data_IF_091402546305
#
_entry.id   IF_091402546305
#
_cell.length_a   1.000
_cell.length_b   1.000
_cell.length_c   1.000
_cell.angle_alpha   90.00
_cell.angle_beta   90.00
_cell.angle_gamma   90.00
#
_symmetry.space_group_name_H-M   'P 1'
#
loop_
_entity.id
_entity.type
_entity.pdbx_description
1 polymer ?
#
# COMPACT_ATOMS: atom_id res chain seq x y z
N UNK A 1 -20.70 -5.29 -2.28
CA UNK A 1 -19.96 -5.61 -3.15
C UNK A 1 -18.29 -6.73 -2.23
N UNK A 2 -18.24 -7.77 -3.11
CA UNK A 2 -17.01 -8.27 -2.14
C UNK A 2 -15.65 -7.61 -3.09
N UNK A 3 -14.47 -7.24 -1.96
CA UNK A 3 -13.40 -6.35 -2.58
C UNK A 3 -12.69 -7.17 -1.99
N UNK A 4 -11.33 -7.56 -2.65
CA UNK A 4 -10.46 -8.09 -2.48
C UNK A 4 -8.86 -7.28 -2.63
N UNK A 5 -8.00 -7.06 -1.50
CA UNK A 5 -7.01 -5.88 -1.48
C UNK A 5 -6.06 -7.03 -1.34
N UNK A 6 -4.84 -6.27 -1.77
CA UNK A 6 -3.51 -6.87 -1.50
C UNK A 6 -2.61 -5.48 -1.21
N UNK A 7 -2.00 -5.91 -0.16
CA UNK A 7 -0.84 -5.12 0.41
C UNK A 7 0.22 -5.52 1.56
N UNK A 8 1.01 -5.15 1.33
CA UNK A 8 1.94 -6.05 2.22
C UNK A 8 2.07 -5.57 3.67
N UNK A 9 1.75 -4.56 3.94
CA UNK A 9 1.54 -4.33 5.07
C UNK A 9 0.09 -3.19 5.65
N UNK A 10 -0.01 -4.12 7.08
CA UNK A 10 -1.31 -4.21 7.57
C UNK A 10 -1.20 -4.07 8.83
N UNK A 11 -2.17 -3.77 9.62
CA UNK A 11 -2.28 -3.77 11.13
C UNK A 11 -1.99 -5.24 11.72
N UNK A 12 -0.80 -4.80 12.78
CA UNK A 12 -0.43 -4.30 13.84
C UNK A 12 0.59 -3.18 13.23
N UNK A 13 0.94 -3.23 11.94
CA UNK A 13 1.91 -2.11 11.68
C UNK A 13 1.45 -0.57 11.53
N UNK A 14 2.40 0.09 12.08
CA UNK A 14 1.85 1.21 12.30
C UNK A 14 1.92 2.50 11.47
N UNK A 15 2.86 2.17 10.27
CA UNK A 15 3.12 2.58 8.90
C UNK A 15 1.98 3.23 7.87
N UNK A 16 2.64 4.43 7.32
CA UNK A 16 1.42 5.16 6.39
C UNK A 16 0.21 4.17 6.13
N UNK A 17 1.01 3.00 4.97
CA UNK A 17 0.45 1.97 4.25
C UNK A 17 -0.54 1.22 5.21
N UNK A 18 0.02 0.88 6.15
CA UNK A 18 -0.87 0.29 6.70
C UNK A 18 -1.98 0.66 7.40
N UNK A 19 -1.84 2.08 7.65
CA UNK A 19 -2.95 2.73 8.47
C UNK A 19 -3.77 2.82 7.26
N UNK A 20 -3.74 3.07 6.30
CA UNK A 20 -4.57 4.09 4.92
C UNK A 20 -4.98 2.62 4.86
N UNK A 21 -4.61 1.74 4.21
CA UNK A 21 -5.22 0.26 4.19
C UNK A 21 -6.39 -0.39 5.23
N UNK A 22 -5.88 -0.35 6.41
CA UNK A 22 -6.56 -0.54 7.26
C UNK A 22 -7.89 0.43 7.26
N UNK A 23 -7.62 1.94 7.35
CA UNK A 23 -8.91 3.27 7.39
C UNK A 23 -10.16 2.76 6.34
N UNK A 24 -9.21 2.54 4.96
CA UNK A 24 -10.56 2.13 3.63
C UNK A 24 -10.66 1.54 3.72
N UNK A 25 -10.26 0.01 4.01
CA UNK A 25 -11.22 -1.23 4.33
C UNK A 25 -12.15 -1.12 5.58
N UNK A 26 -11.94 -0.85 6.69
CA UNK A 26 -12.90 -0.51 7.73
C UNK A 26 -13.92 0.74 6.90
N UNK A 27 -13.68 1.65 6.26
CA UNK A 27 -15.26 2.82 5.99
C UNK A 27 -15.67 1.37 4.91
N UNK A 28 -15.21 0.54 3.76
CA UNK A 28 -15.80 -0.06 2.76
C UNK A 28 -17.03 -1.26 3.78
N UNK A 29 -15.96 -1.44 4.71
CA UNK A 29 -17.19 -2.78 5.70
C UNK A 29 -18.36 -1.82 6.27
N UNK A 30 -17.91 -0.80 6.90
CA UNK A 30 -19.17 0.13 7.55
C UNK A 30 -20.34 0.26 6.22
N UNK A 31 -19.68 0.80 5.19
CA UNK A 31 -20.68 1.21 3.80
C UNK A 31 -21.54 -0.48 3.42
N UNK A 32 -20.95 -1.53 4.52
CA UNK A 32 -21.58 -3.19 3.47
C UNK A 32 -21.15 -4.07 2.71
N UNK A 33 -19.73 -3.54 2.57
CA UNK A 33 -18.92 -4.26 1.96
C UNK A 33 -18.07 -5.69 2.34
N UNK A 34 -18.10 -6.65 1.78
CA UNK A 34 -17.22 -7.79 2.70
C UNK A 34 -15.64 -7.33 1.79
N UNK A 35 -15.30 -6.98 2.82
CA UNK A 35 -13.67 -6.90 2.46
C UNK A 35 -13.08 -8.65 3.05
N UNK A 36 -11.86 -8.64 1.99
CA UNK A 36 -11.11 -9.58 2.26
C UNK A 36 -9.51 -8.44 1.74
N UNK A 37 -8.54 -8.73 3.24
CA UNK A 37 -7.18 -8.14 2.81
C UNK A 37 -6.42 -9.32 2.53
N UNK A 38 -5.28 -9.17 1.79
CA UNK A 38 -4.30 -10.50 1.61
C UNK A 38 -2.71 -9.72 1.93
N UNK A 39 -2.19 -10.07 2.89
CA UNK A 39 -1.11 -9.30 3.44
C UNK A 39 0.45 -10.44 4.19
N UNK A 40 1.46 -10.10 4.51
CA UNK A 40 2.39 -10.72 5.04
C UNK A 40 2.22 -10.95 6.72
N UNK A 41 3.20 -11.57 7.28
CA UNK A 41 3.23 -11.16 8.98
C UNK A 41 3.64 -10.19 9.12
N UNK A 42 3.22 -9.08 9.67
CA UNK A 42 3.80 -8.01 10.31
C UNK A 42 5.22 -8.01 10.59
N UNK A 43 5.88 -7.03 9.96
CA UNK A 43 7.33 -7.27 10.89
C UNK A 43 8.17 -5.63 10.52
N UNK A 44 7.32 -4.92 10.01
CA UNK A 44 7.94 -3.63 9.75
C UNK A 44 8.52 -2.81 11.11
N UNK A 45 9.25 -2.18 11.42
CA UNK A 45 10.19 -1.87 10.28
C UNK A 45 11.82 -2.51 10.35
N UNK A 46 11.65 -3.60 11.62
CA UNK A 46 12.79 -4.30 11.87
C UNK A 46 13.10 -5.44 10.96
N UNK A 47 12.11 -5.87 10.05
CA UNK A 47 12.21 -7.24 9.49
C UNK A 47 12.10 -8.37 10.36
N UNK A 48 11.65 -8.24 11.59
CA UNK A 48 11.21 -9.02 12.85
C UNK A 48 10.08 -9.43 12.71
N UNK A 49 9.14 -10.99 13.06
CA UNK A 49 7.65 -10.53 12.61
C UNK A 49 7.68 -10.44 14.65
N UNK A 50 6.35 -9.33 14.42
CA UNK A 50 6.05 -9.35 16.01
C UNK A 50 5.36 -10.38 16.74
N UNK A 51 5.54 -9.92 18.03
CA UNK A 51 5.13 -10.67 18.90
C UNK A 51 3.14 -11.46 19.04
N UNK A 52 3.58 -12.36 19.15
CA UNK A 52 1.58 -13.09 18.67
C UNK A 52 1.81 -13.47 17.10
N UNK A 53 2.83 -12.57 16.73
CA UNK A 53 2.52 -13.36 14.62
C UNK A 53 3.66 -14.41 14.72
N UNK A 54 2.65 -15.33 13.38
CA UNK A 54 4.39 -16.17 13.00
C UNK A 54 3.88 -16.34 11.66
N UNK A 55 5.25 -15.87 10.63
CA UNK A 55 5.19 -16.04 9.47
C UNK A 55 5.08 -17.56 9.14
N UNK A 56 3.62 -17.84 8.37
CA UNK A 56 3.20 -19.00 8.32
C UNK A 56 2.56 -19.14 6.91
N UNK A 57 3.07 -19.69 6.13
CA UNK A 57 1.87 -20.35 4.97
C UNK A 57 0.76 -19.56 4.98
N UNK A 58 -0.37 -19.98 5.56
CA UNK A 58 -1.60 -19.15 5.90
C UNK A 58 -1.87 -19.08 7.23
N UNK A 59 -2.58 -17.77 7.47
CA UNK A 59 -3.36 -17.51 8.74
C UNK A 59 -4.25 -16.40 8.19
N UNK A 60 -5.46 -16.78 9.22
CA UNK A 60 -7.28 -15.79 8.97
C UNK A 60 -6.84 -15.03 10.82
N UNK A 61 -7.35 -13.93 10.52
CA UNK A 61 -8.03 -13.01 11.43
C UNK A 61 -9.39 -11.98 11.18
N UNK A 62 -10.05 -11.57 12.04
CA UNK A 62 -10.82 -10.50 11.66
C UNK A 62 -10.50 -9.94 12.27
N UNK A 63 -10.66 -8.46 11.50
CA UNK A 63 -10.07 -7.46 12.19
C UNK A 63 -11.22 -6.08 11.61
N UNK A 64 -11.79 -5.57 12.90
CA UNK A 64 -13.28 -4.59 12.80
C UNK A 64 -13.99 -5.02 11.23
N UNK A 65 -14.16 -6.34 10.69
CA UNK A 65 -15.15 -7.35 10.27
C UNK A 65 -14.40 -6.95 8.90
N UNK A 66 -12.90 -6.73 8.82
CA UNK A 66 -12.00 -7.16 7.73
C UNK A 66 -11.27 -8.35 7.92
N UNK A 67 -11.57 -9.23 6.72
CA UNK A 67 -10.92 -10.65 6.75
C UNK A 67 -9.76 -10.58 6.24
N UNK A 68 -8.86 -10.64 6.92
CA UNK A 68 -7.58 -10.95 6.85
C UNK A 68 -7.03 -12.23 6.54
N UNK A 69 -5.85 -12.32 5.66
CA UNK A 69 -5.40 -13.81 5.05
C UNK A 69 -3.93 -13.39 5.12
N UNK A 70 -2.94 -13.84 6.13
CA UNK A 70 -1.97 -13.18 6.25
C UNK A 70 -0.84 -14.46 5.83
N UNK A 71 -0.05 -13.92 5.02
CA UNK A 71 0.79 -15.67 3.83
C UNK A 71 2.05 -15.35 3.84
N UNK A 72 2.76 -16.61 4.00
CA UNK A 72 4.38 -16.58 4.23
C UNK A 72 4.98 -15.64 2.87
N UNK A 73 6.41 -14.99 3.80
CA UNK A 73 7.13 -14.33 2.91
C UNK A 73 8.45 -14.50 3.61
N UNK A 74 9.19 -14.01 2.64
CA UNK A 74 10.70 -14.24 2.86
C UNK A 74 11.25 -12.85 3.50
N UNK A 75 10.56 -12.96 4.82
CA UNK A 75 11.14 -11.56 5.40
C UNK A 75 12.25 -11.50 5.62
N UNK A 76 12.68 -9.94 5.72
CA UNK A 76 14.42 -9.89 5.83
C UNK A 76 14.57 -8.39 6.25
N UNK A 77 15.79 -7.67 7.06
CA UNK A 77 15.73 -6.56 7.22
C UNK A 77 16.12 -5.46 5.74
N UNK A 78 15.51 -4.32 6.02
CA UNK A 78 15.63 -3.83 4.40
C UNK A 78 16.68 -3.05 4.62
N UNK A 79 18.04 -4.24 4.13
CA UNK A 79 19.30 -3.77 4.24
C UNK A 79 19.93 -3.87 2.59
N UNK A 80 19.79 -4.65 2.07
CA UNK A 80 19.69 -5.62 0.78
C UNK A 80 18.91 -5.61 -0.38
N UNK A 81 19.15 -5.03 -0.67
CA UNK A 81 18.68 -4.68 -2.69
C UNK A 81 18.03 -6.21 -2.66
N UNK A 82 19.05 -7.21 -2.95
CA UNK A 82 18.64 -8.50 -3.77
C UNK A 82 17.50 -9.19 -2.37
N UNK A 83 17.66 -9.18 -1.33
CA UNK A 83 16.77 -10.06 -0.07
C UNK A 83 15.09 -9.24 -0.43
N UNK A 84 15.53 -7.95 -0.28
CA UNK A 84 14.21 -7.13 -0.81
C UNK A 84 13.41 -7.54 -1.26
N UNK A 85 13.98 -7.66 -2.65
CA UNK A 85 13.36 -8.05 -3.70
C UNK A 85 12.99 -9.64 -4.37
N UNK A 86 13.67 -10.63 -3.37
CA UNK A 86 13.35 -11.99 -2.71
C UNK A 86 11.83 -11.37 -1.73
N UNK A 87 11.60 -10.92 -0.87
CA UNK A 87 10.34 -10.44 -0.10
C UNK A 87 9.50 -10.30 -0.79
N UNK A 88 9.29 -9.46 -1.93
CA UNK A 88 8.58 -9.09 -2.43
C UNK A 88 8.26 -9.96 -3.37
N UNK A 89 8.82 -10.62 -3.93
CA UNK A 89 8.32 -11.61 -5.19
C UNK A 89 7.55 -12.86 -4.33
N UNK A 90 8.19 -13.01 -2.98
CA UNK A 90 7.42 -14.33 -2.03
C UNK A 90 6.31 -13.56 -2.31
N UNK A 91 6.02 -12.41 -1.56
CA UNK A 91 4.38 -11.68 -1.20
C UNK A 91 3.59 -12.44 -2.38
N UNK A 92 4.07 -11.68 -3.89
CA UNK A 92 3.42 -11.48 -5.01
C UNK A 92 3.15 -13.17 -5.55
N UNK A 93 3.99 -14.54 -5.32
CA UNK A 93 3.89 -15.89 -4.96
C UNK A 93 2.58 -16.18 -4.35
N UNK A 94 2.91 -16.01 -3.11
CA UNK A 94 2.48 -16.50 -1.76
C UNK A 94 0.22 -15.57 -2.36
N UNK A 95 0.59 -14.43 -2.14
CA UNK A 95 -0.68 -13.38 -2.25
C UNK A 95 -1.54 -13.89 -3.17
N UNK A 96 -1.12 -13.91 -4.55
CA UNK A 96 -1.67 -14.88 -6.08
C UNK A 96 -2.17 -16.14 -5.78
N UNK A 97 -1.46 -17.09 -4.95
CA UNK A 97 -1.66 -18.01 -4.77
C UNK A 97 -2.96 -18.30 -3.48
N UNK A 98 -2.81 -17.52 -2.29
CA UNK A 98 -3.96 -17.44 -1.76
C UNK A 98 -5.25 -16.43 -2.09
N UNK A 99 -5.02 -15.48 -2.74
CA UNK A 99 -6.39 -14.76 -3.84
C UNK A 99 -7.16 -15.86 -4.87
N UNK A 100 -6.05 -17.13 -5.09
CA UNK A 100 -7.10 -17.79 -6.10
C UNK A 100 -7.89 -18.60 -5.43
N UNK A 101 -7.70 -19.11 -3.73
CA UNK A 101 -8.72 -19.56 -3.40
C UNK A 101 -9.32 -18.98 -1.97
N UNK A 102 -9.60 -17.62 -2.27
CA UNK A 102 -10.52 -17.04 -1.77
C UNK A 102 -12.22 -16.57 -2.57
N UNK A 103 -13.20 -16.32 -1.81
CA UNK A 103 -14.59 -16.31 -2.25
C UNK A 103 -14.23 -15.42 -3.62
N UNK A 104 -14.97 -15.60 -4.54
CA UNK A 104 -14.91 -14.70 -5.81
C UNK A 104 -15.10 -13.20 -5.67
N UNK A 105 -14.16 -12.31 -5.46
CA UNK A 105 -14.26 -11.09 -5.51
C UNK A 105 -15.53 -10.08 -6.28
N UNK A 106 -15.72 -9.45 -6.21
CA UNK A 106 -16.43 -8.57 -7.26
C UNK A 106 -15.38 -7.09 -8.50
N UNK A 107 -14.13 -7.09 -7.49
CA UNK A 107 -13.15 -6.34 -7.83
C UNK A 107 -11.91 -6.71 -7.27
N UNK A 108 -10.68 -6.57 -7.64
CA UNK A 108 -9.32 -6.58 -6.93
C UNK A 108 -8.32 -5.44 -6.80
N UNK A 109 -7.72 -5.06 -5.67
CA UNK A 109 -7.12 -3.88 -5.91
C UNK A 109 -5.92 -4.49 -5.19
N UNK A 110 -4.71 -3.86 -5.76
CA UNK A 110 -2.72 -3.80 -5.50
C UNK A 110 -2.97 -2.24 -5.15
N UNK A 111 -2.30 -2.02 -4.30
CA UNK A 111 -1.26 -1.24 -3.67
C UNK A 111 -0.07 -1.15 -3.60
N UNK A 112 0.41 0.57 -4.41
CA UNK A 112 1.95 0.55 -4.25
C UNK A 112 1.91 1.17 -2.47
N UNK A 113 3.63 0.98 -1.93
CA UNK A 113 4.68 1.42 -2.96
C UNK A 113 5.40 -0.02 -3.11
N UNK A 114 4.80 -1.35 -3.05
CA UNK A 114 5.12 -2.46 -3.13
C UNK A 114 4.98 -3.09 -4.73
N UNK A 115 5.71 -2.78 -5.93
CA UNK A 115 5.50 -3.07 -7.14
C UNK A 115 4.42 -4.86 -7.68
N UNK A 116 5.50 -5.18 -6.83
CA UNK A 116 4.93 -6.83 -6.86
C UNK A 116 3.40 -7.02 -6.49
N UNK A 117 3.28 -6.52 -5.60
CA UNK A 117 1.54 -6.26 -4.89
C UNK A 117 1.01 -6.49 -6.19
N UNK A 118 1.03 -5.34 -6.75
CA UNK A 118 0.61 -5.43 -8.31
C UNK A 118 0.34 -5.76 -9.56
N UNK A 119 2.10 -6.62 -9.37
CA UNK A 119 1.70 -7.81 -10.03
C UNK A 119 0.49 -9.02 -10.05
N UNK A 120 0.87 -9.22 -8.69
CA UNK A 120 -0.40 -10.29 -7.91
C UNK A 120 -1.78 -10.32 -8.00
N UNK A 121 -1.91 -8.85 -8.29
CA UNK A 121 -3.49 -8.20 -8.18
C UNK A 121 -3.81 -8.46 -9.45
N UNK A 122 -2.68 -7.73 -10.54
CA UNK A 122 -3.42 -8.31 -12.33
C UNK A 122 -3.42 -9.74 -12.27
N UNK A 123 -2.42 -10.15 -11.84
CA UNK A 123 -2.43 -11.85 -12.41
C UNK A 123 -4.07 -12.57 -11.74
N UNK A 124 -4.10 -12.16 -10.54
CA UNK A 124 -5.65 -12.09 -10.04
C UNK A 124 -7.01 -12.08 -10.99
N UNK A 125 -6.48 -10.40 -11.30
CA UNK A 125 -7.48 -10.22 -12.00
C UNK A 125 -8.40 -11.20 -13.40
N UNK A 126 -7.20 -11.25 -14.36
CA UNK A 126 -6.88 -12.40 -15.07
C UNK A 126 -7.48 -13.64 -15.17
N UNK A 127 -7.17 -14.26 -14.08
CA UNK A 127 -7.25 -15.15 -13.66
C UNK A 127 -9.23 -15.79 -13.32
N UNK A 128 -9.62 -14.77 -12.19
CA UNK A 128 -10.42 -14.86 -11.81
C UNK A 128 -11.66 -13.97 -12.38
N UNK A 129 -10.98 -13.52 -13.68
CA UNK A 129 -12.53 -12.69 -14.65
C UNK A 129 -12.76 -11.61 -13.67
N UNK A 130 -11.98 -10.58 -13.18
CA UNK A 130 -12.23 -9.36 -12.54
C UNK A 130 -11.87 -8.19 -12.56
N UNK A 131 -12.52 -6.82 -13.05
CA UNK A 131 -11.50 -5.63 -12.92
C UNK A 131 -10.40 -5.28 -11.70
N UNK A 132 -9.62 -4.91 -11.91
CA UNK A 132 -8.50 -5.07 -11.17
C UNK A 132 -8.12 -3.42 -10.93
N UNK A 133 -8.19 -3.11 -9.90
CA UNK A 133 -7.51 -1.25 -9.39
C UNK A 133 -6.26 -1.37 -9.16
N UNK A 134 -5.05 -0.51 -9.58
CA UNK A 134 -4.38 0.27 -9.15
C UNK A 134 -4.23 1.14 -8.40
N UNK A 135 -3.86 0.86 -7.29
CA UNK A 135 -3.60 1.96 -5.90
C UNK A 135 -2.50 2.81 -5.77
N UNK A 136 -2.03 3.70 -6.26
CA UNK A 136 -0.72 4.68 -6.85
C UNK A 136 -0.84 5.05 -5.62
N UNK A 137 0.29 5.02 -4.70
CA UNK A 137 0.56 5.92 -3.44
C UNK A 137 2.31 6.25 -3.56
N UNK A 138 2.75 5.86 -4.51
CA UNK A 138 4.03 6.28 -4.90
C UNK A 138 4.94 6.21 -6.30
N UNK A 139 5.20 6.61 -6.55
CA UNK A 139 5.71 6.70 -8.14
C UNK A 139 7.12 5.57 -8.63
N UNK A 140 7.07 4.54 -8.29
CA UNK A 140 7.69 3.67 -8.47
C UNK A 140 8.25 3.14 -10.46
N UNK A 141 9.31 3.37 -10.37
CA UNK A 141 10.66 3.48 -10.10
C UNK A 141 11.16 4.30 -10.38
N UNK A 142 10.48 5.64 -10.49
CA UNK A 142 10.97 7.02 -10.63
C UNK A 142 11.13 7.59 -9.41
N UNK A 143 10.76 7.11 -8.33
CA UNK A 143 11.45 7.75 -6.64
C UNK A 143 12.46 7.20 -6.36
N UNK A 144 12.84 5.48 -6.79
CA UNK A 144 14.64 4.98 -7.00
C UNK A 144 15.77 6.00 -8.02
N UNK A 145 15.05 6.38 -8.82
CA UNK A 145 16.13 7.64 -9.98
C UNK A 145 16.22 8.72 -9.28
N UNK A 146 15.23 9.04 -8.37
CA UNK A 146 15.27 10.50 -7.45
C UNK A 146 16.34 10.56 -6.48
N UNK A 147 16.30 9.36 -5.61
CA UNK A 147 17.07 8.99 -4.12
C UNK A 147 18.75 8.44 -4.99
N UNK A 148 18.87 8.25 -6.26
CA UNK A 148 20.10 8.11 -6.61
C UNK A 148 20.48 6.41 -6.73
N UNK A 149 18.86 5.58 -6.19
CA UNK A 149 19.94 4.65 -5.29
C UNK A 149 19.94 3.22 -6.49
N UNK A 150 19.29 3.62 -8.01
CA UNK A 150 19.65 2.41 -9.35
C UNK A 150 20.24 3.74 -10.29
N UNK A 151 21.53 3.58 -10.72
CA UNK A 151 21.53 3.56 -12.20
C UNK A 151 20.63 3.44 -13.67
N UNK A 152 20.84 4.34 -14.76
CA UNK A 152 19.70 3.55 -15.36
C UNK A 152 20.36 2.07 -16.02
N UNK A 153 19.66 0.89 -15.97
CA UNK A 153 19.36 -0.13 -16.57
C UNK A 153 18.77 -0.55 -17.13
N UNK A 154 18.98 -2.36 -17.82
CA UNK A 154 18.31 -2.51 -18.75
C UNK A 154 16.92 -2.98 -17.51
N UNK A 155 17.28 -3.44 -16.33
CA UNK A 155 16.23 -4.20 -15.30
C UNK A 155 15.22 -2.62 -15.14
N UNK A 156 15.75 -1.35 -14.83
CA UNK A 156 14.58 -0.23 -14.27
C UNK A 156 13.83 0.07 -15.80
N UNK A 157 14.14 -0.37 -16.53
CA UNK A 157 13.28 0.36 -17.68
C UNK A 157 12.67 -0.81 -18.40
N UNK A 158 12.67 -2.19 -17.68
CA UNK A 158 11.77 -3.55 -17.81
C UNK A 158 10.94 -3.01 -16.87
N UNK A 159 11.23 -2.74 -15.70
CA UNK A 159 9.76 -1.85 -14.77
C UNK A 159 9.20 -1.08 -15.03
N UNK A 160 9.64 -0.03 -15.67
CA UNK A 160 8.61 0.68 -16.62
C UNK A 160 7.80 0.74 -17.08
N UNK A 161 8.12 -0.45 -18.51
CA UNK A 161 7.76 -0.75 -19.15
C UNK A 161 6.53 -1.91 -18.55
N UNK A 162 6.70 -3.01 -17.44
CA UNK A 162 6.04 -3.56 -17.01
C UNK A 162 4.78 -2.82 -15.93
N UNK A 163 5.43 -1.24 -15.31
CA UNK A 163 4.46 -0.62 -14.87
C UNK A 163 2.92 -0.06 -15.54
N UNK A 164 4.01 0.73 -16.59
CA UNK A 164 2.64 0.63 -17.41
C UNK A 164 2.01 0.22 -18.39
N UNK A 165 2.45 -0.96 -18.58
CA UNK A 165 1.25 -2.02 -18.68
C UNK A 165 0.31 -2.76 -17.77
N UNK A 166 1.01 -2.35 -16.42
CA UNK A 166 -0.15 -2.42 -15.48
C UNK A 166 -1.25 -1.68 -15.14
N UNK A 167 -1.08 -0.04 -14.91
CA UNK A 167 -1.54 0.72 -15.66
C UNK A 167 -2.71 0.97 -16.92
N UNK A 168 -2.13 0.54 -17.99
CA UNK A 168 -3.02 0.46 -18.40
C UNK A 168 -4.36 -0.81 -18.58
N UNK A 169 -3.80 -1.84 -17.94
CA UNK A 169 -4.69 -3.02 -17.80
C UNK A 169 -5.50 -3.02 -16.60
N UNK A 170 -5.12 -1.98 -15.41
CA UNK A 170 -6.18 -1.76 -14.73
C UNK A 170 -7.84 -0.94 -15.38
N UNK A 171 -8.33 -1.70 -14.71
CA UNK A 171 -9.77 -0.62 -14.74
C UNK A 171 -9.65 0.52 -14.41
N UNK A 172 -8.77 0.96 -13.21
CA UNK A 172 -8.55 2.49 -13.18
C UNK A 172 -7.41 2.10 -11.96
N UNK A 173 -6.89 3.28 -12.62
CA UNK A 173 -5.68 3.92 -11.45
C UNK A 173 -6.07 5.16 -10.13
N UNK A 174 -6.16 4.37 -8.94
CA UNK A 174 -6.44 5.38 -8.32
C UNK A 174 -4.81 6.33 -7.45
N UNK A 175 -4.93 7.49 -7.68
CA UNK A 175 -3.91 8.16 -7.74
C UNK A 175 -4.14 9.07 -6.00
N UNK A 176 -3.31 9.61 -5.52
CA UNK A 176 -2.89 10.05 -4.18
C UNK A 176 -3.21 11.75 -4.29
N UNK A 177 -2.77 12.03 -5.30
CA UNK A 177 -2.47 13.77 -5.87
C UNK A 177 -2.62 13.57 -7.49
N UNK A 178 -2.96 15.23 -7.51
CA UNK A 178 -3.44 15.42 -9.03
C UNK A 178 -2.12 15.85 -9.32
N UNK A 179 -0.76 16.24 -8.43
CA UNK A 179 0.09 16.10 -9.46
C UNK A 179 1.00 14.66 -10.47
N UNK A 180 0.26 13.28 -9.49
CA UNK A 180 0.61 11.96 -9.70
C UNK A 180 -0.47 11.72 -10.77
N UNK A 181 -1.32 12.02 -11.14
CA UNK A 181 -2.43 12.31 -12.22
C UNK A 181 -1.51 12.73 -13.38
N UNK A 182 -1.39 14.39 -13.00
CA UNK A 182 -0.71 14.51 -14.21
C UNK A 182 1.00 14.09 -14.62
N UNK A 183 1.49 13.40 -13.87
CA UNK A 183 2.31 12.62 -14.60
C UNK A 183 2.52 11.03 -15.06
N UNK A 184 1.24 10.46 -14.73
CA UNK A 184 0.88 9.73 -15.57
C UNK A 184 0.24 10.29 -16.81
N UNK A 185 -0.38 11.06 -17.01
CA UNK A 185 -0.96 11.52 -18.38
C UNK A 185 0.36 11.68 -19.34
N UNK A 186 1.32 12.71 -19.02
CA UNK A 186 2.21 13.04 -19.36
C UNK A 186 3.34 11.29 -19.81
N UNK A 187 3.42 10.90 -18.85
CA UNK A 187 3.40 9.29 -19.60
C UNK A 187 3.07 8.60 -20.46
N UNK A 188 1.46 8.62 -20.89
CA UNK A 188 0.54 8.60 -22.17
C UNK A 188 -0.36 7.20 -21.05
N UNK A 189 -0.65 7.84 -19.96
CA UNK A 189 -1.83 7.00 -19.71
C UNK A 189 -2.82 7.99 -19.53
N UNK A 190 -4.33 6.94 -19.92
CA UNK A 190 -5.66 7.32 -20.16
C UNK A 190 -6.16 8.20 -18.96
N UNK A 191 -6.42 9.53 -19.36
CA UNK A 191 -6.80 10.66 -17.91
C UNK A 191 -7.69 10.34 -17.40
N UNK A 192 -9.04 9.70 -18.19
CA UNK A 192 -10.09 9.18 -18.00
C UNK A 192 -10.10 8.04 -17.07
N UNK A 193 -8.79 7.11 -16.92
CA UNK A 193 -9.01 6.27 -16.42
C UNK A 193 -8.37 6.44 -14.76
N UNK A 194 -7.81 7.59 -14.20
CA UNK A 194 -7.30 7.92 -13.17
C UNK A 194 -7.83 8.85 -12.52
N UNK A 195 -8.06 8.26 -11.68
CA UNK A 195 -9.51 8.91 -10.49
C UNK A 195 -8.24 9.49 -9.37
N UNK A 196 -8.39 10.65 -8.88
CA UNK A 196 -7.44 11.31 -7.65
C UNK A 196 -8.41 11.02 -5.99
N UNK A 197 -7.80 10.53 -5.15
CA UNK A 197 -8.13 10.17 -4.23
C UNK A 197 -7.21 10.32 -2.98
N UNK A 198 -7.26 11.71 -2.78
CA UNK A 198 -6.03 12.06 -1.41
C UNK A 198 -6.41 11.52 -0.48
N UNK A 199 -5.38 11.12 0.75
CA UNK A 199 -5.26 10.80 2.00
C UNK A 199 -6.06 11.55 3.02
N UNK A 200 -6.67 10.75 3.11
CA UNK A 200 -7.66 11.55 4.54
C UNK A 200 -7.15 11.52 6.02
N UNK A 201 -8.45 11.73 6.92
CA UNK A 201 -7.98 11.42 8.16
C UNK A 201 -9.00 11.48 8.90
N UNK A 202 -8.48 10.90 10.35
CA UNK A 202 -10.08 10.20 11.28
C UNK A 202 -10.38 11.51 11.80
N UNK A 203 -11.68 11.87 11.87
CA UNK A 203 -11.48 13.65 11.92
C UNK A 203 -12.29 13.19 14.01
N UNK A 204 -12.29 11.95 13.95
CA UNK A 204 -12.33 12.08 15.83
C UNK A 204 -11.09 11.51 16.61
N UNK A 205 -10.52 11.36 15.76
CA UNK A 205 -9.16 11.69 16.30
C UNK A 205 -8.24 12.78 16.43
N UNK A 206 -7.87 13.18 15.27
CA UNK A 206 -7.48 14.29 14.64
C UNK A 206 -8.35 15.81 14.89
N UNK A 207 -8.47 16.60 15.72
CA UNK A 207 -9.00 17.89 15.72
C UNK A 207 -8.31 18.73 15.88
N UNK A 208 -8.98 19.80 15.73
CA UNK A 208 -7.72 21.20 16.09
C UNK A 208 -8.08 21.70 17.60
N UNK A 209 -6.56 21.62 18.28
CA UNK A 209 -7.04 21.72 20.13
C UNK A 209 -6.60 22.83 19.71
N UNK A 210 -6.75 23.60 21.46
CA UNK A 210 -5.77 24.82 21.84
C UNK A 210 -4.34 24.37 22.55
N UNK A 211 -3.63 25.43 21.96
CA UNK A 211 -2.01 25.16 22.27
C UNK A 211 -2.15 24.98 23.44
N UNK A 212 -1.33 23.93 24.00
CA UNK A 212 -0.57 23.30 25.52
C UNK A 212 0.05 24.26 26.04
N UNK A 213 -0.08 25.06 26.63
CA UNK A 213 1.15 26.67 27.67
C UNK A 213 1.93 25.39 28.17
N UNK A 214 1.89 24.42 28.65
CA UNK A 214 2.88 23.67 29.47
C UNK A 214 3.75 23.05 28.34
N UNK A 215 3.65 22.23 27.72
CA UNK A 215 4.37 22.14 26.26
C UNK A 215 5.16 23.08 25.60
N UNK A 216 3.66 24.42 25.60
CA UNK A 216 5.02 25.43 24.85
C UNK A 216 6.00 25.92 25.47
N UNK A 217 6.13 25.97 26.89
CA UNK A 217 7.00 26.75 28.13
C UNK A 217 7.98 25.70 27.75
N UNK A 218 7.62 24.12 27.96
CA UNK A 218 8.77 23.27 28.01
C UNK A 218 9.93 23.12 26.99
N UNK A 219 9.22 23.60 25.34
CA UNK A 219 9.85 23.66 24.49
C UNK A 219 10.80 24.69 23.71
N UNK A 220 10.20 25.99 24.57
CA UNK A 220 10.73 27.41 24.67
C UNK A 220 10.18 27.92 23.37
N UNK A 221 8.93 28.15 23.16
CA UNK A 221 7.65 28.34 22.26
C UNK A 221 6.76 29.11 22.50
N UNK A 222 6.88 29.31 23.80
CA UNK A 222 5.76 31.07 23.96
C UNK A 222 5.95 31.93 23.56
N UNK A 223 4.71 32.35 23.12
CA UNK A 223 4.65 33.80 21.79
C UNK A 223 5.50 33.52 20.76
N UNK A 224 5.92 32.58 20.40
CA UNK A 224 6.39 32.12 18.92
C UNK A 224 5.49 31.36 17.82
N UNK A 225 5.05 31.80 16.66
CA UNK A 225 4.83 31.15 15.52
C UNK A 225 5.96 30.07 15.41
N UNK A 226 5.10 28.58 15.09
CA UNK A 226 5.70 27.13 15.37
C UNK A 226 5.42 26.64 14.07
N UNK A 227 6.47 26.68 12.78
CA UNK A 227 6.42 25.93 11.52
C UNK A 227 6.78 24.32 12.03
N UNK A 228 5.50 23.47 12.14
CA UNK A 228 6.55 21.74 12.18
C UNK A 228 6.27 21.07 11.00
N UNK A 229 7.27 20.42 10.86
CA UNK A 229 7.61 19.22 10.20
C UNK A 229 7.51 17.92 10.64
N UNK A 230 6.36 17.15 10.59
CA UNK A 230 6.19 15.49 10.90
C UNK A 230 6.35 14.51 10.13
N UNK A 231 7.28 13.91 9.75
CA UNK A 231 7.51 12.80 8.56
C UNK A 231 9.00 11.92 8.98
N UNK A 232 9.03 10.96 7.99
CA UNK A 232 10.23 10.25 8.08
C UNK A 232 11.58 11.10 6.57
N UNK A 233 12.45 11.12 7.55
CA UNK A 233 14.12 11.95 6.64
C UNK A 233 14.43 10.49 5.93
#
# INVERSE_FOLDING_TARGET
>A
MRILFLTDNFPPEVNAPASRTFEHCREWVKAGHQVTVITGAPNFPTGKVFPGYRNRLWQRETLDGIQVVRVWTYITANTEVAKRTLDFLSFMVFGFLAGLVQRRPDVIIGTSPQFFTNCAAWMLSVFRWRPFIFELRDLWPESIKTVGAMRDSVALRLMERLERFLYRRSAAVVAVTESFRRNLIARGINGDQIVVITNGVDLSRFQPMPRDPELAEQLRLTGKFVAGYIGTH
#
